data_IF_365123129168
#
_entry.id   IF_365123129168
#
_cell.length_a   1.000
_cell.length_b   1.000
_cell.length_c   1.000
_cell.angle_alpha   90.00
_cell.angle_beta   90.00
_cell.angle_gamma   90.00
#
_symmetry.space_group_name_H-M   'P 1'
#
loop_
_entity.id
_entity.type
_entity.pdbx_description
1 polymer ?
#
# COMPACT_ATOMS: atom_id res chain seq x y z
N UNK A 1 -9.13 -24.84 8.03
CA UNK A 1 -9.50 -23.67 7.89
C UNK A 1 -8.38 -22.94 8.88
N UNK A 2 -7.55 -22.40 8.47
CA UNK A 2 -6.50 -21.99 8.92
C UNK A 2 -7.60 -20.20 9.37
N UNK A 3 -7.35 -19.80 10.73
CA UNK A 3 -7.56 -19.03 12.21
C UNK A 3 -7.20 -17.74 11.45
N UNK A 4 -7.62 -17.04 10.58
CA UNK A 4 -6.75 -15.49 11.04
C UNK A 4 -6.96 -14.66 11.66
N UNK A 5 -5.58 -14.55 12.30
CA UNK A 5 -5.73 -13.85 13.69
C UNK A 5 -5.99 -12.62 13.69
N UNK A 6 -5.33 -11.70 12.78
CA UNK A 6 -5.98 -10.20 12.62
C UNK A 6 -7.75 -10.43 11.91
N UNK A 7 -8.32 -10.85 11.71
CA UNK A 7 -9.47 -10.79 11.18
C UNK A 7 -10.31 -11.58 12.28
N UNK A 8 -9.66 -12.02 13.63
CA UNK A 8 -10.60 -12.68 14.95
C UNK A 8 -10.11 -11.17 15.34
N UNK A 9 -9.03 -10.75 16.05
CA UNK A 9 -8.86 -9.23 16.01
C UNK A 9 -9.82 -7.90 15.83
N UNK A 10 -9.82 -7.83 14.44
CA UNK A 10 -10.57 -6.68 13.98
C UNK A 10 -12.12 -7.18 14.85
N UNK A 11 -12.57 -8.58 14.48
CA UNK A 11 -13.66 -8.88 14.80
C UNK A 11 -14.29 -8.84 16.33
N UNK A 12 -13.42 -8.89 16.95
CA UNK A 12 -12.91 -8.63 18.33
C UNK A 12 -13.43 -7.41 18.52
N UNK A 13 -12.44 -6.61 18.20
CA UNK A 13 -12.68 -4.87 18.54
C UNK A 13 -13.76 -4.24 17.96
N UNK A 14 -14.41 -5.26 17.08
CA UNK A 14 -15.64 -4.16 16.50
C UNK A 14 -17.10 -4.94 17.33
N UNK A 15 -16.64 -6.20 18.00
CA UNK A 15 -17.67 -6.59 19.01
C UNK A 15 -17.55 -5.82 20.28
N UNK A 16 -16.71 -5.26 20.81
CA UNK A 16 -16.01 -4.97 21.85
C UNK A 16 -16.24 -2.89 21.84
N UNK A 17 -16.76 -2.75 20.80
CA UNK A 17 -16.76 -1.39 20.50
C UNK A 17 -18.30 -1.14 20.59
N UNK A 18 -18.88 -1.91 19.84
CA UNK A 18 -20.53 -1.96 19.64
C UNK A 18 -21.37 -2.41 21.06
N UNK A 19 -20.75 -3.65 21.02
CA UNK A 19 -21.33 -4.12 22.73
C UNK A 19 -21.18 -3.44 24.03
N UNK A 20 -19.85 -2.70 24.32
CA UNK A 20 -19.49 -1.89 25.67
C UNK A 20 -20.49 -0.22 25.54
N UNK A 21 -20.75 -0.14 24.35
CA UNK A 21 -21.63 0.88 24.42
C UNK A 21 -23.16 0.29 24.29
N UNK A 22 -23.23 -0.15 24.09
CA UNK A 22 -25.16 -0.68 23.43
C UNK A 22 -25.42 -0.93 25.43
N UNK A 23 -24.63 -1.81 25.78
CA UNK A 23 -24.47 -2.83 27.11
C UNK A 23 -24.92 -1.54 28.18
N UNK A 24 -23.93 -0.21 28.01
CA UNK A 24 -24.33 0.92 28.73
C UNK A 24 -25.44 1.52 28.23
N UNK A 25 -25.89 1.95 27.54
CA UNK A 25 -27.40 2.43 26.97
C UNK A 25 -28.13 1.64 27.40
N UNK A 26 -28.23 0.53 27.57
CA UNK A 26 -29.37 -0.52 27.88
C UNK A 26 -29.38 -0.48 30.02
N UNK A 27 -28.33 -0.27 30.41
CA UNK A 27 -28.40 0.44 31.88
C UNK A 27 -29.09 1.07 32.23
N UNK A 28 -28.35 2.73 31.44
CA UNK A 28 -29.23 3.75 30.97
C UNK A 28 -30.76 3.67 30.84
N UNK A 29 -31.22 2.61 30.28
CA UNK A 29 -32.59 2.72 29.94
C UNK A 29 -32.92 2.34 31.10
N UNK A 30 -32.67 1.16 31.46
CA UNK A 30 -33.41 0.17 32.97
C UNK A 30 -33.49 1.53 33.95
N UNK A 31 -32.10 2.20 34.36
CA UNK A 31 -32.74 3.29 35.61
C UNK A 31 -33.50 4.61 35.50
N UNK A 32 -33.65 4.91 33.93
CA UNK A 32 -34.20 5.80 33.78
C UNK A 32 -35.78 5.71 33.23
N UNK A 33 -36.26 4.00 33.50
CA UNK A 33 -37.59 3.66 33.25
C UNK A 33 -38.07 3.62 34.29
N UNK A 34 -37.73 3.44 35.64
CA UNK A 34 -38.16 3.26 36.68
C UNK A 34 -38.39 4.27 37.93
N UNK A 35 -38.82 5.84 37.56
CA UNK A 35 -39.74 6.56 38.14
C UNK A 35 -39.97 7.83 37.36
N UNK A 36 -41.14 7.93 36.84
CA UNK A 36 -41.82 8.49 36.18
C UNK A 36 -42.04 10.59 36.25
N UNK A 37 -41.55 10.75 37.34
CA UNK A 37 -41.89 12.17 37.86
C UNK A 37 -40.57 13.24 37.97
N UNK A 38 -39.98 12.89 38.41
CA UNK A 38 -38.44 14.21 38.67
C UNK A 38 -37.79 13.66 37.61
N UNK A 39 -37.85 12.47 36.69
CA UNK A 39 -37.43 12.17 35.18
C UNK A 39 -36.82 12.66 34.32
N UNK A 40 -37.59 14.42 34.06
CA UNK A 40 -37.06 14.93 32.57
C UNK A 40 -36.11 15.82 32.60
N UNK A 41 -35.60 16.08 33.99
CA UNK A 41 -34.94 17.27 34.08
C UNK A 41 -33.40 16.40 34.51
N UNK A 42 -33.73 15.40 35.14
CA UNK A 42 -32.46 14.22 35.62
C UNK A 42 -32.54 13.72 33.79
N UNK A 43 -33.23 13.34 33.08
CA UNK A 43 -33.46 13.01 31.77
C UNK A 43 -32.33 13.55 31.06
N UNK A 44 -32.56 15.14 31.02
CA UNK A 44 -31.48 15.90 30.48
C UNK A 44 -30.46 15.98 30.76
N UNK A 45 -30.27 15.84 32.11
CA UNK A 45 -29.02 15.78 32.76
C UNK A 45 -28.18 14.58 32.58
N UNK A 46 -29.15 13.60 32.66
CA UNK A 46 -28.53 12.09 32.74
C UNK A 46 -28.14 12.01 30.62
N UNK A 47 -28.58 12.34 29.74
CA UNK A 47 -28.80 12.69 28.23
C UNK A 47 -27.08 13.51 28.00
N UNK A 48 -27.15 14.48 28.77
CA UNK A 48 -25.68 15.61 28.74
C UNK A 48 -24.70 14.66 29.09
N UNK A 49 -24.82 13.95 30.11
CA UNK A 49 -23.86 13.05 30.92
C UNK A 49 -23.41 11.85 30.16
N UNK A 50 -24.33 11.09 29.36
CA UNK A 50 -24.19 10.20 28.48
C UNK A 50 -22.96 10.24 27.20
N UNK A 51 -23.79 11.93 26.83
CA UNK A 51 -23.31 12.62 25.32
C UNK A 51 -21.80 12.96 26.16
N UNK A 52 -21.20 13.25 26.96
CA UNK A 52 -19.84 13.79 27.58
C UNK A 52 -19.38 12.49 27.52
N UNK A 53 -20.30 11.43 28.11
CA UNK A 53 -19.17 10.43 28.19
C UNK A 53 -19.09 9.49 27.09
N UNK A 54 -19.50 9.46 26.05
CA UNK A 54 -19.46 9.21 24.84
C UNK A 54 -17.76 9.67 24.16
N UNK A 55 -18.53 11.14 23.74
CA UNK A 55 -17.10 12.28 24.14
C UNK A 55 -16.06 11.60 24.06
N UNK A 56 -15.92 11.68 25.39
CA UNK A 56 -14.86 11.77 26.24
C UNK A 56 -14.11 10.48 26.12
N UNK A 57 -14.80 9.43 25.78
CA UNK A 57 -14.92 7.59 25.26
C UNK A 57 -13.88 7.91 24.59
N UNK A 58 -14.65 8.60 23.28
CA UNK A 58 -14.13 8.67 21.78
C UNK A 58 -12.78 9.25 21.79
N UNK A 59 -12.77 10.43 22.55
CA UNK A 59 -11.39 11.11 22.24
C UNK A 59 -10.11 10.32 23.15
N UNK A 60 -10.24 9.50 24.20
CA UNK A 60 -9.70 8.38 25.01
C UNK A 60 -9.18 7.66 24.32
N UNK A 61 -9.90 7.11 23.16
CA UNK A 61 -10.05 5.83 22.65
C UNK A 61 -8.98 6.19 21.47
N UNK A 62 -8.95 7.68 20.42
CA UNK A 62 -8.25 8.03 20.15
C UNK A 62 -6.63 8.05 20.65
N UNK A 63 -7.00 9.03 21.72
CA UNK A 63 -4.90 9.00 22.38
C UNK A 63 -4.48 7.95 22.35
N UNK A 64 -5.38 6.56 22.72
CA UNK A 64 -4.59 5.59 23.36
C UNK A 64 -4.27 4.80 21.84
N UNK A 65 -5.08 4.88 20.83
CA UNK A 65 -4.76 4.01 19.43
C UNK A 65 -3.59 5.26 19.29
N UNK A 66 -3.28 6.50 19.22
CA UNK A 66 -2.28 7.36 18.56
C UNK A 66 -0.71 6.59 19.39
N UNK A 67 -1.31 6.70 20.72
CA UNK A 67 0.26 6.13 21.77
C UNK A 67 0.27 4.75 21.24
N UNK A 68 -0.60 3.58 21.00
CA UNK A 68 0.02 2.25 20.59
C UNK A 68 0.50 2.40 19.07
N UNK A 69 0.34 3.29 18.55
CA UNK A 69 1.00 3.52 16.73
C UNK A 69 2.30 4.16 17.31
N UNK A 70 2.32 5.12 18.07
CA UNK A 70 3.73 6.08 18.28
C UNK A 70 4.53 5.04 18.71
N UNK A 71 4.35 4.44 19.84
CA UNK A 71 5.50 3.42 20.86
C UNK A 71 6.37 2.22 20.59
N UNK A 72 6.01 1.93 19.13
CA UNK A 72 6.37 0.86 18.40
C UNK A 72 7.80 2.18 17.19
N UNK A 73 7.88 3.19 17.66
CA UNK A 73 8.99 3.89 16.78
C UNK A 73 10.71 4.11 17.67
N UNK A 74 10.54 4.16 19.33
CA UNK A 74 11.24 4.37 19.65
C UNK A 74 12.28 3.47 20.55
N UNK A 75 11.88 1.99 20.20
CA UNK A 75 12.85 0.69 20.65
C UNK A 75 13.56 -0.35 20.23
N UNK A 76 13.87 -0.01 18.62
CA UNK A 76 14.69 -0.72 17.84
C UNK A 76 15.87 0.06 17.11
N UNK A 77 16.15 0.49 18.02
CA UNK A 77 18.04 0.83 17.58
C UNK A 77 18.88 -0.66 17.90
N UNK A 78 18.82 -1.51 17.17
CA UNK A 78 20.09 -2.39 17.79
C UNK A 78 19.64 -3.52 18.29
N UNK A 79 18.98 -5.13 17.61
CA UNK A 79 19.00 -6.27 17.89
C UNK A 79 18.52 -7.06 16.97
N UNK A 80 19.28 -8.30 16.62
CA UNK A 80 18.81 -9.35 16.14
C UNK A 80 18.24 -10.05 14.92
N UNK A 81 18.39 -10.11 13.85
CA UNK A 81 18.22 -10.16 12.29
C UNK A 81 16.63 -11.05 12.13
N UNK A 82 16.63 -12.16 13.28
CA UNK A 82 15.78 -13.00 13.14
C UNK A 82 14.39 -12.91 13.61
N UNK A 83 14.92 -12.36 15.13
CA UNK A 83 13.44 -11.95 15.82
C UNK A 83 12.83 -11.11 15.87
N UNK A 84 13.42 -9.82 15.01
CA UNK A 84 12.50 -8.73 14.95
C UNK A 84 11.72 -8.62 14.12
N UNK A 85 11.76 -9.57 12.66
CA UNK A 85 11.09 -9.22 11.47
C UNK A 85 9.70 -10.24 12.21
N UNK A 86 9.67 -10.57 12.88
CA UNK A 86 8.11 -11.17 13.10
C UNK A 86 7.48 -10.11 14.54
N UNK A 87 8.50 -9.50 14.69
CA UNK A 87 7.03 -8.39 16.05
C UNK A 87 7.43 -6.91 14.85
N UNK A 88 8.13 -7.15 13.86
CA UNK A 88 7.65 -5.85 12.73
C UNK A 88 6.24 -5.83 12.13
N UNK A 89 6.25 -7.59 11.68
CA UNK A 89 5.48 -7.90 10.98
C UNK A 89 3.81 -7.48 11.95
N UNK A 90 3.93 -8.49 13.14
CA UNK A 90 2.46 -8.24 14.54
C UNK A 90 2.50 -6.79 14.46
N UNK A 91 3.28 -6.11 14.58
CA UNK A 91 3.37 -4.60 14.67
C UNK A 91 2.51 -3.60 13.46
N UNK A 92 3.06 -4.12 12.17
CA UNK A 92 2.43 -3.28 11.21
C UNK A 92 1.11 -4.07 10.65
N UNK A 93 0.72 -5.14 10.89
CA UNK A 93 -0.64 -6.04 10.66
C UNK A 93 -1.13 -5.21 11.77
N UNK A 94 -1.19 -4.78 13.21
CA UNK A 94 -1.92 -4.40 13.93
C UNK A 94 -2.22 -2.32 13.96
N UNK A 95 -1.17 -2.23 13.12
CA UNK A 95 -1.06 -0.53 12.60
C UNK A 95 -2.83 -0.68 11.56
N UNK A 96 -2.51 -1.63 10.54
CA UNK A 96 -3.53 -1.82 9.36
C UNK A 96 -4.91 -1.74 10.13
N UNK A 97 -5.22 -2.46 11.11
CA UNK A 97 -6.57 -3.66 12.11
C UNK A 97 -6.78 -1.84 12.26
N UNK A 98 -5.79 -0.93 12.75
CA UNK A 98 -6.51 0.43 14.02
C UNK A 98 -6.62 1.05 12.69
N UNK A 99 -6.38 1.06 11.49
CA UNK A 99 -6.56 1.54 10.16
C UNK A 99 -8.30 1.51 9.79
N UNK A 100 -8.54 0.34 9.94
CA UNK A 100 -9.90 -0.46 9.48
C UNK A 100 -10.90 -0.12 10.80
N UNK A 101 -10.31 -0.03 12.09
CA UNK A 101 -11.15 0.49 13.27
C UNK A 101 -11.62 1.88 13.20
N UNK A 102 -10.87 2.60 12.92
CA UNK A 102 -11.15 3.89 12.55
C UNK A 102 -11.89 4.09 11.28
N UNK A 103 -12.25 3.31 10.09
CA UNK A 103 -12.77 3.51 9.26
C UNK A 103 -14.65 2.86 9.53
N UNK A 104 -14.44 1.73 10.61
CA UNK A 104 -16.03 1.26 11.23
C UNK A 104 -16.39 2.22 12.31
N UNK A 105 -15.15 2.46 12.51
CA UNK A 105 -15.83 3.89 14.19
C UNK A 105 -16.76 5.00 13.42
N UNK A 106 -16.08 5.68 11.63
CA UNK A 106 -16.33 6.58 11.21
C UNK A 106 -17.78 6.27 10.44
N UNK A 107 -17.96 4.72 10.14
CA UNK A 107 -18.85 4.71 9.14
C UNK A 107 -20.56 3.92 9.65
N UNK A 108 -20.00 3.06 11.03
CA UNK A 108 -20.85 2.34 11.03
C UNK A 108 -20.85 2.56 12.83
N UNK A 109 -20.13 2.52 13.33
CA UNK A 109 -20.58 2.95 15.01
C UNK A 109 -21.23 4.06 15.28
N UNK A 110 -20.36 5.33 14.78
CA UNK A 110 -20.92 6.78 15.05
C UNK A 110 -22.42 6.89 14.41
N UNK A 111 -22.61 6.41 12.92
CA UNK A 111 -24.14 6.71 12.86
C UNK A 111 -24.95 6.41 14.06
N UNK A 112 -24.69 4.78 13.93
CA UNK A 112 -25.44 3.49 15.15
C UNK A 112 -25.88 4.56 16.04
N UNK A 113 -24.36 4.80 17.19
CA UNK A 113 -24.92 4.80 18.37
C UNK A 113 -25.39 6.66 18.19
N UNK A 114 -25.43 7.22 17.08
CA UNK A 114 -26.07 8.68 16.79
C UNK A 114 -27.55 8.03 17.03
N UNK A 115 -27.80 7.65 15.99
CA UNK A 115 -29.18 6.98 15.73
C UNK A 115 -29.78 6.59 17.04
N UNK A 116 -29.64 5.81 17.56
CA UNK A 116 -29.42 5.08 19.09
C UNK A 116 -29.87 6.35 20.10
N UNK A 117 -28.85 7.26 20.24
CA UNK A 117 -29.00 8.10 21.01
C UNK A 117 -30.08 9.29 20.67
N UNK A 118 -30.28 8.97 19.52
CA UNK A 118 -31.61 10.11 19.08
C UNK A 118 -32.79 9.20 19.54
N UNK A 119 -33.30 8.21 19.00
CA UNK A 119 -33.98 7.49 19.52
C UNK A 119 -34.61 7.10 20.76
N UNK A 120 -33.25 6.98 21.59
CA UNK A 120 -33.90 6.91 23.59
C UNK A 120 -33.65 8.35 23.80
N UNK A 121 -33.48 9.57 23.30
CA UNK A 121 -33.32 11.06 24.10
C UNK A 121 -33.73 11.70 23.08
N UNK A 122 -34.67 11.14 22.20
CA UNK A 122 -35.62 12.76 20.88
C UNK A 122 -36.76 13.71 21.93
N UNK A 123 -36.68 13.49 23.28
CA UNK A 123 -37.65 14.61 23.63
C UNK A 123 -37.16 15.67 24.11
N UNK A 124 -37.62 16.71 23.81
CA UNK A 124 -36.36 18.12 23.59
C UNK A 124 -36.66 18.38 24.61
N UNK A 125 -35.30 18.44 26.06
CA UNK A 125 -34.81 19.18 26.60
C UNK A 125 -33.50 20.05 25.98
N UNK A 126 -33.78 21.57 25.94
CA UNK A 126 -33.00 22.46 25.62
C UNK A 126 -31.85 22.60 26.64
N UNK A 127 -30.82 22.19 26.10
CA UNK A 127 -29.21 22.12 26.94
C UNK A 127 -28.69 23.22 27.24
N UNK A 128 -29.07 23.14 28.64
CA UNK A 128 -28.53 24.50 29.38
C UNK A 128 -27.03 24.56 29.38
N UNK A 129 -26.11 25.34 29.00
CA UNK A 129 -25.02 25.66 28.84
C UNK A 129 -23.67 25.35 29.53
N UNK A 130 -24.40 24.94 30.50
CA UNK A 130 -23.12 24.79 31.68
C UNK A 130 -22.55 23.61 31.86
N UNK A 131 -23.01 22.05 31.43
CA UNK A 131 -22.67 20.78 31.42
C UNK A 131 -22.00 20.15 29.58
N UNK A 132 -20.65 19.48 30.05
CA UNK A 132 -19.97 19.29 29.23
C UNK A 132 -19.58 19.58 27.34
N UNK A 133 -19.05 18.79 27.41
CA UNK A 133 -19.18 19.17 25.02
C UNK A 133 -20.29 17.98 24.40
N UNK A 134 -20.82 19.20 24.12
CA UNK A 134 -22.26 17.51 23.47
C UNK A 134 -21.39 16.31 22.20
N UNK A 135 -22.03 15.37 22.63
CA UNK A 135 -21.74 14.58 21.26
C UNK A 135 -21.91 14.82 20.57
N UNK A 136 -21.04 15.41 19.88
CA UNK A 136 -20.74 15.74 18.15
C UNK A 136 -20.42 14.76 17.06
N UNK A 137 -21.12 13.97 16.61
CA UNK A 137 -21.03 12.98 15.77
C UNK A 137 -19.93 13.05 14.32
N UNK A 138 -20.01 14.64 14.21
CA UNK A 138 -19.23 15.10 12.69
C UNK A 138 -17.59 15.57 13.37
N UNK A 139 -17.95 15.43 14.36
CA UNK A 139 -16.32 16.06 15.03
C UNK A 139 -15.44 14.56 14.91
N UNK A 140 -16.46 13.53 15.83
CA UNK A 140 -15.92 11.95 16.00
C UNK A 140 -15.34 11.66 14.28
N UNK A 141 -16.50 11.32 13.36
CA UNK A 141 -16.19 11.13 11.74
C UNK A 141 -15.28 11.67 11.46
N UNK A 142 -14.66 13.07 11.85
CA UNK A 142 -13.21 13.76 11.36
C UNK A 142 -11.97 12.86 11.95
N UNK A 143 -12.21 13.20 13.24
CA UNK A 143 -11.06 13.27 13.81
C UNK A 143 -10.64 11.51 13.49
N UNK A 144 -11.49 10.36 13.55
CA UNK A 144 -11.09 8.65 13.18
C UNK A 144 -11.17 8.90 11.68
N UNK A 145 -11.62 9.85 10.77
CA UNK A 145 -11.43 9.70 9.35
C UNK A 145 -10.03 9.63 9.46
N UNK A 146 -9.31 11.15 10.01
CA UNK A 146 -7.91 12.18 10.24
C UNK A 146 -6.74 10.73 10.83
N UNK A 147 -7.25 10.11 11.53
CA UNK A 147 -6.34 9.12 11.94
C UNK A 147 -6.39 7.66 11.81
N UNK A 148 -7.39 7.25 10.72
CA UNK A 148 -7.46 6.41 9.67
C UNK A 148 -6.44 6.57 8.65
N UNK A 149 -6.42 7.64 8.42
CA UNK A 149 -5.53 8.30 7.17
C UNK A 149 -4.06 7.91 7.79
N UNK A 150 -3.55 8.55 8.69
CA UNK A 150 -2.39 8.46 8.88
C UNK A 150 -1.92 7.29 9.58
N UNK A 151 -2.69 6.25 10.11
CA UNK A 151 -2.46 5.01 9.88
C UNK A 151 -2.51 3.63 8.98
N UNK A 152 -3.20 4.07 8.12
CA UNK A 152 -2.79 3.59 6.34
C UNK A 152 -1.43 3.91 5.94
N UNK A 153 -1.15 5.30 6.09
CA UNK A 153 0.24 5.74 5.83
C UNK A 153 0.98 5.16 6.18
N UNK A 154 0.85 5.16 7.95
CA UNK A 154 2.05 4.43 8.51
C UNK A 154 2.11 2.75 8.27
N UNK A 155 1.18 2.61 7.79
CA UNK A 155 1.53 0.76 7.64
C UNK A 155 1.86 1.01 5.97
N UNK A 156 1.64 1.55 5.25
CA UNK A 156 2.36 1.73 3.90
C UNK A 156 4.16 1.94 4.24
N UNK A 157 4.14 3.45 4.70
CA UNK A 157 5.51 3.59 5.35
C UNK A 157 6.51 2.48 5.87
N UNK A 158 6.13 1.70 6.71
CA UNK A 158 6.93 0.39 7.49
C UNK A 158 7.20 -0.68 6.49
N UNK A 159 6.14 -1.18 5.31
CA UNK A 159 6.43 -2.50 4.34
C UNK A 159 6.97 -1.44 3.55
N UNK A 160 7.22 -0.48 3.12
CA UNK A 160 8.11 0.50 2.23
C UNK A 160 9.30 0.63 2.74
N UNK A 161 9.24 0.66 3.68
CA UNK A 161 11.01 0.60 4.53
C UNK A 161 11.64 -0.61 4.64
N UNK A 162 10.73 -1.36 5.07
CA UNK A 162 11.25 -3.02 4.99
C UNK A 162 11.85 -3.11 3.98
N UNK A 163 10.55 -3.43 2.84
CA UNK A 163 11.44 -2.96 1.75
C UNK A 163 13.17 -2.47 1.05
N UNK A 164 12.87 -0.89 1.63
CA UNK A 164 13.85 -0.59 1.07
C UNK A 164 15.13 -0.99 1.90
N UNK A 165 15.15 -1.49 3.05
CA UNK A 165 16.28 -2.35 4.04
C UNK A 165 16.82 -3.30 2.40
N UNK A 166 16.00 -4.27 1.87
CA UNK A 166 16.63 -5.20 1.15
C UNK A 166 16.94 -5.14 -0.30
N UNK A 167 16.09 -3.59 -0.55
CA UNK A 167 17.03 -3.15 -1.91
C UNK A 167 18.32 -2.29 -1.02
N UNK A 168 18.61 -1.62 -0.28
CA UNK A 168 19.32 -0.87 -0.09
C UNK A 168 20.65 -1.70 0.21
N UNK A 169 20.72 -3.24 0.69
CA UNK A 169 21.55 -4.49 0.64
C UNK A 169 21.89 -4.74 -0.59
N UNK A 170 21.02 -5.09 -1.83
CA UNK A 170 21.78 -5.52 -2.79
C UNK A 170 22.07 -4.35 -3.54
N UNK A 171 22.11 -3.08 -3.31
CA UNK A 171 23.27 -1.95 -4.23
C UNK A 171 24.46 -1.71 -3.20
N UNK A 172 24.60 -1.95 -1.77
CA UNK A 172 26.07 -1.96 -0.73
C UNK A 172 26.57 -3.07 -1.21
N UNK A 173 25.95 -3.90 -1.16
CA UNK A 173 26.68 -5.51 -1.09
C UNK A 173 27.57 -5.88 -2.25
N UNK A 174 27.74 -5.63 -4.02
CA UNK A 174 27.99 -6.14 -5.06
C UNK A 174 29.16 -4.49 -5.25
N UNK A 175 29.94 -4.59 -5.43
CA UNK A 175 31.21 -4.03 -6.45
C UNK A 175 30.56 -3.44 -7.93
N UNK A 176 29.71 -2.62 -8.23
CA UNK A 176 29.05 -2.25 -9.45
C UNK A 176 30.12 -1.61 -10.39
N UNK A 177 30.96 -0.93 -10.44
CA UNK A 177 32.35 -0.82 -11.20
C UNK A 177 33.01 -2.20 -11.50
N UNK A 178 32.86 -3.32 -10.82
CA UNK A 178 33.94 -4.41 -11.38
C UNK A 178 33.02 -5.40 -11.25
N UNK A 179 31.20 -5.40 -11.45
CA UNK A 179 30.43 -6.26 -11.63
C UNK A 179 30.87 -7.26 -13.06
N UNK A 180 30.38 -8.52 -12.46
CA UNK A 180 30.35 -9.86 -13.64
C UNK A 180 29.33 -9.71 -14.36
N UNK A 181 29.52 -10.42 -15.81
CA UNK A 181 28.68 -10.59 -16.44
C UNK A 181 27.49 -11.26 -15.90
N UNK A 182 26.12 -11.03 -15.99
CA UNK A 182 24.81 -11.41 -16.12
C UNK A 182 24.59 -12.66 -16.39
N UNK A 183 24.35 -14.08 -15.65
CA UNK A 183 24.24 -14.69 -15.82
C UNK A 183 22.81 -15.68 -15.67
N UNK A 184 22.23 -14.91 -14.53
CA UNK A 184 21.00 -15.25 -14.43
C UNK A 184 20.16 -14.07 -13.40
N UNK A 185 18.95 -13.89 -13.48
CA UNK A 185 18.50 -13.23 -12.54
C UNK A 185 18.76 -13.15 -11.30
N UNK A 186 18.90 -12.34 -10.59
CA UNK A 186 19.55 -11.95 -9.34
C UNK A 186 18.55 -12.27 -7.91
N UNK A 187 19.18 -13.15 -7.13
CA UNK A 187 17.77 -13.91 -5.87
C UNK A 187 17.14 -12.89 -5.51
N UNK A 188 17.98 -11.25 -5.71
CA UNK A 188 16.87 -10.11 -4.89
C UNK A 188 15.73 -9.81 -5.33
N UNK A 189 15.24 -10.45 -6.63
CA UNK A 189 14.39 -10.15 -7.29
C UNK A 189 13.14 -11.52 -6.71
N UNK A 190 13.62 -12.25 -6.16
CA UNK A 190 12.76 -13.67 -5.80
C UNK A 190 11.97 -13.53 -4.15
N UNK A 191 13.37 -12.26 -3.48
CA UNK A 191 12.86 -12.07 -2.12
C UNK A 191 12.21 -10.64 -1.84
N UNK A 192 11.95 -9.85 -3.04
CA UNK A 192 11.61 -9.02 -3.45
C UNK A 192 9.68 -9.18 -3.61
N UNK A 193 9.82 -10.16 -3.98
CA UNK A 193 8.45 -10.60 -4.85
C UNK A 193 7.88 -11.38 -3.53
N UNK A 194 8.35 -11.97 -3.04
CA UNK A 194 8.11 -12.90 -1.43
C UNK A 194 7.27 -11.95 -0.74
N UNK A 195 8.24 -10.26 -0.77
CA UNK A 195 7.82 -9.74 0.50
C UNK A 195 6.86 -8.86 0.24
N UNK A 196 6.58 -8.81 -1.08
CA UNK A 196 5.47 -7.99 -1.86
C UNK A 196 4.20 -9.12 -2.08
N UNK A 197 4.34 -10.45 -1.88
CA UNK A 197 3.21 -11.66 -1.23
C UNK A 197 3.11 -11.71 -0.45
N UNK A 198 3.68 -11.53 0.92
CA UNK A 198 3.38 -11.38 2.35
C UNK A 198 2.19 -10.20 2.34
N UNK A 199 2.85 -9.09 1.81
CA UNK A 199 2.29 -7.83 1.84
C UNK A 199 0.90 -7.68 1.05
N UNK A 200 0.86 -8.33 0.36
CA UNK A 200 -0.57 -8.87 -0.35
C UNK A 200 -1.20 -9.93 0.56
N UNK A 201 -0.92 -10.86 1.08
CA UNK A 201 -1.82 -11.95 1.58
C UNK A 201 -2.11 -11.25 3.04
N UNK A 202 -1.41 -10.05 3.88
CA UNK A 202 -1.68 -9.49 5.00
C UNK A 202 -2.46 -8.44 4.54
N UNK A 203 -2.67 -7.71 3.58
CA UNK A 203 -4.11 -6.48 2.89
C UNK A 203 -5.22 -7.41 2.87
N UNK A 204 -5.27 -8.44 1.91
CA UNK A 204 -6.05 -9.51 1.78
C UNK A 204 -7.12 -9.59 2.85
N UNK A 205 -6.45 -9.91 4.16
CA UNK A 205 -7.40 -10.58 5.52
C UNK A 205 -8.22 -9.50 5.81
N UNK A 206 -7.87 -8.04 5.52
CA UNK A 206 -8.21 -7.19 5.93
C UNK A 206 -8.78 -5.67 5.12
N UNK A 207 -8.73 -5.62 4.35
CA UNK A 207 -8.89 -4.03 3.37
C UNK A 207 -9.99 -5.57 2.03
N UNK A 208 -11.16 -4.68 1.58
CA UNK A 208 -11.99 -5.47 0.20
C UNK A 208 -11.44 -5.43 -0.44
N UNK A 209 -11.53 -6.52 -1.62
CA UNK A 209 -11.07 -6.36 -2.72
C UNK A 209 -11.80 -4.79 -3.51
N UNK A 210 -11.15 -4.12 -4.80
CA UNK A 210 -11.03 -3.20 -5.28
C UNK A 210 -12.43 -3.92 -5.99
N UNK A 211 -13.05 -2.34 -6.92
CA UNK A 211 -14.12 -2.80 -7.99
C UNK A 211 -13.52 -2.31 -9.11
N UNK A 212 -12.32 -2.49 -9.50
CA UNK A 212 -11.86 -2.43 -10.45
C UNK A 212 -11.45 -4.37 -10.72
N UNK A 213 -12.27 -5.19 -11.57
CA UNK A 213 -11.86 -6.38 -11.57
C UNK A 213 -11.25 -6.11 -12.74
N UNK A 214 -9.92 -7.01 -12.54
CA UNK A 214 -9.11 -7.51 -13.82
C UNK A 214 -9.54 -8.07 -14.46
N UNK A 215 -9.86 -7.18 -15.83
CA UNK A 215 -10.80 -8.28 -17.09
C UNK A 215 -9.19 -8.71 -17.59
N UNK A 216 -9.32 -10.15 -16.70
CA UNK A 216 -8.42 -10.96 -16.97
C UNK A 216 -8.84 -11.36 -18.75
N UNK A 217 -7.68 -10.84 -19.12
CA UNK A 217 -7.68 -10.73 -20.71
C UNK A 217 -8.15 -12.61 -21.20
N UNK A 218 -9.07 -13.10 -21.60
CA UNK A 218 -9.19 -14.17 -21.84
C UNK A 218 -8.54 -14.27 -23.73
N UNK A 219 -7.67 -15.01 -23.93
CA UNK A 219 -7.09 -15.10 -25.05
C UNK A 219 -7.88 -15.95 -25.58
N UNK A 220 -8.35 -15.38 -26.51
CA UNK A 220 -9.53 -15.82 -27.01
C UNK A 220 -8.49 -15.73 -28.52
N UNK A 221 -7.62 -16.86 -28.67
CA UNK A 221 -7.91 -17.34 -29.99
C UNK A 221 -8.66 -17.51 -30.96
N UNK A 222 -8.76 -16.47 -32.17
CA UNK A 222 -9.64 -16.47 -32.89
C UNK A 222 -9.81 -15.51 -34.27
N UNK A 223 -8.79 -15.52 -35.12
CA UNK A 223 -8.99 -16.20 -36.48
C UNK A 223 -8.64 -14.69 -37.36
N UNK A 224 -8.09 -14.25 -37.94
CA UNK A 224 -7.72 -14.05 -39.14
C UNK A 224 -8.22 -13.25 -39.79
N UNK A 225 -7.47 -12.16 -40.93
CA UNK A 225 -7.92 -11.29 -42.22
C UNK A 225 -7.87 -9.92 -41.50
N UNK A 226 -7.11 -8.72 -42.28
CA UNK A 226 -6.43 -8.72 -43.58
C UNK A 226 -5.53 -8.06 -43.80
N UNK A 227 -4.43 -8.18 -44.54
CA UNK A 227 -3.83 -7.34 -45.39
C UNK A 227 -3.99 -6.17 -46.19
N UNK A 228 -3.04 -5.32 -45.13
CA UNK A 228 -2.97 -3.86 -46.30
C UNK A 228 -1.30 -2.96 -46.32
N UNK A 229 -0.34 -3.91 -46.73
CA UNK A 229 0.99 -2.99 -46.95
C UNK A 229 0.42 -1.30 -47.87
N UNK A 230 1.75 -0.29 -47.26
CA UNK A 230 1.57 0.47 -47.96
C UNK A 230 2.83 1.06 -47.89
N UNK A 231 4.01 0.83 -48.69
CA UNK A 231 5.45 1.97 -48.42
C UNK A 231 5.81 2.88 -48.53
N UNK A 232 5.69 4.07 -47.62
CA UNK A 232 6.53 5.09 -48.28
C UNK A 232 7.95 5.51 -47.88
N UNK A 233 8.56 5.57 -48.74
CA UNK A 233 10.23 5.64 -49.52
C UNK A 233 10.28 6.65 -48.30
N UNK A 234 11.52 6.61 -47.60
CA UNK A 234 11.87 8.12 -47.40
C UNK A 234 13.55 8.04 -47.55
N UNK A 235 14.37 8.76 -48.46
CA UNK A 235 15.29 9.05 -49.02
C UNK A 235 16.34 9.26 -48.03
N UNK A 236 17.76 8.17 -48.41
CA UNK A 236 18.92 8.97 -47.94
C UNK A 236 19.19 9.98 -47.18
N UNK A 237 19.68 10.17 -45.99
CA UNK A 237 20.51 11.09 -46.14
C UNK A 237 21.60 10.27 -44.67
N UNK A 238 22.67 10.44 -44.63
CA UNK A 238 24.12 9.87 -43.60
C UNK A 238 23.97 10.79 -42.52
N UNK A 239 23.23 10.71 -41.56
CA UNK A 239 23.04 11.56 -40.13
C UNK A 239 24.14 10.71 -39.16
N UNK A 240 25.46 11.12 -38.92
CA UNK A 240 26.09 10.98 -37.67
C UNK A 240 25.55 9.93 -36.66
N UNK A 241 25.96 8.56 -36.44
CA UNK A 241 25.82 8.42 -35.17
C UNK A 241 25.56 9.04 -33.57
N UNK A 242 26.17 9.98 -33.58
CA UNK A 242 26.13 10.77 -32.20
C UNK A 242 25.45 12.14 -32.22
N UNK A 243 24.29 12.16 -33.54
CA UNK A 243 23.30 13.37 -33.26
C UNK A 243 22.20 12.45 -33.06
N UNK A 244 21.66 11.35 -33.53
CA UNK A 244 20.77 10.46 -33.25
C UNK A 244 20.82 10.08 -31.97
N UNK A 245 22.01 10.00 -31.06
CA UNK A 245 21.87 9.37 -29.62
C UNK A 245 21.63 10.76 -28.85
N UNK A 246 21.85 12.34 -29.85
CA UNK A 246 21.56 13.45 -28.38
C UNK A 246 20.10 13.58 -29.15
N UNK A 247 19.79 13.50 -30.22
CA UNK A 247 17.87 13.92 -30.12
C UNK A 247 17.08 12.96 -29.90
N UNK A 248 17.47 11.44 -29.59
CA UNK A 248 16.44 10.60 -28.45
C UNK A 248 16.75 10.81 -27.19
N UNK A 249 18.45 11.64 -26.85
CA UNK A 249 18.51 11.94 -24.96
C UNK A 249 17.58 12.95 -25.22
N UNK A 250 17.21 14.11 -26.02
CA UNK A 250 16.48 15.12 -26.20
C UNK A 250 15.25 15.16 -26.42
N UNK A 251 14.71 14.08 -26.74
CA UNK A 251 13.52 13.96 -27.17
C UNK A 251 12.72 12.84 -26.21
N UNK A 252 13.58 11.91 -25.44
CA UNK A 252 13.31 11.50 -24.23
C UNK A 252 13.49 12.43 -22.76
N UNK A 253 14.19 13.11 -23.04
CA UNK A 253 14.06 14.34 -21.68
C UNK A 253 12.50 15.31 -21.99
N UNK A 254 12.67 15.87 -23.38
CA UNK A 254 11.39 16.86 -23.82
C UNK A 254 9.90 15.65 -23.36
N UNK A 255 10.10 14.12 -23.68
CA UNK A 255 9.09 13.08 -23.27
C UNK A 255 8.92 13.08 -21.78
N UNK A 256 10.12 13.39 -21.16
CA UNK A 256 9.90 13.38 -19.64
C UNK A 256 9.49 14.98 -19.01
N UNK A 257 9.28 15.43 -19.73
CA UNK A 257 8.40 17.10 -19.43
C UNK A 257 6.92 17.12 -19.64
N UNK A 258 6.57 16.44 -20.76
CA UNK A 258 5.34 15.82 -21.10
C UNK A 258 4.49 14.66 -20.67
N UNK A 259 5.24 13.22 -20.19
CA UNK A 259 5.27 12.46 -19.68
C UNK A 259 4.72 12.56 -18.11
N UNK A 260 3.44 12.83 -17.96
CA UNK A 260 2.67 12.67 -16.56
C UNK A 260 3.64 12.24 -16.05
N UNK A 261 3.73 13.69 -14.80
CA UNK A 261 4.11 13.86 -13.54
C UNK A 261 3.55 12.17 -12.85
N UNK A 262 4.08 10.85 -12.23
CA UNK A 262 3.19 9.83 -11.80
C UNK A 262 2.82 10.56 -10.80
N UNK A 263 1.55 10.50 -10.08
CA UNK A 263 1.28 10.75 -9.11
C UNK A 263 1.30 10.07 -8.35
N UNK A 264 2.35 9.66 -7.46
CA UNK A 264 2.89 9.20 -6.74
C UNK A 264 1.87 8.88 -5.05
N UNK A 265 1.64 10.23 -4.95
CA UNK A 265 1.21 11.28 -4.14
C UNK A 265 -0.64 11.57 -3.95
N UNK A 266 -1.18 10.50 -4.81
CA UNK A 266 -2.27 10.73 -5.04
C UNK A 266 -3.05 10.02 -3.53
N UNK A 267 -4.07 10.10 -3.16
CA UNK A 267 -4.89 9.63 -1.73
C UNK A 267 -4.68 8.29 -2.12
N UNK A 268 -4.29 7.40 -1.13
CA UNK A 268 -4.50 5.92 -1.07
C UNK A 268 -5.82 5.73 -0.24
N UNK A 269 -6.65 4.62 -1.28
CA UNK A 269 -8.23 4.26 -0.96
C UNK A 269 -8.10 3.11 0.54
N UNK A 270 -8.46 2.69 0.88
CA UNK A 270 -8.84 1.76 2.04
C UNK A 270 -9.47 0.48 1.01
N UNK A 271 -8.06 -0.14 -0.33
CA UNK A 271 -8.39 -1.12 -0.70
C UNK A 271 -7.12 -1.95 -1.23
N UNK A 272 -7.03 -3.12 -1.88
CA UNK A 272 -6.13 -4.22 -1.31
C UNK A 272 -5.23 -3.66 -2.78
N UNK A 273 -5.74 -3.58 -4.08
CA UNK A 273 -5.10 -3.07 -5.14
C UNK A 273 -4.83 -1.56 -5.03
N UNK A 274 -5.19 -0.31 -4.03
CA UNK A 274 -4.96 0.50 -4.26
C UNK A 274 -3.24 0.65 -3.34
N UNK A 275 -3.64 0.04 -1.74
CA UNK A 275 -2.35 0.18 -1.00
C UNK A 275 -1.31 -0.80 -1.49
N UNK A 276 -1.41 -1.79 -1.77
CA UNK A 276 -0.68 -2.87 -3.01
C UNK A 276 0.59 -2.19 -3.67
N UNK A 277 -0.68 -1.29 -4.58
CA UNK A 277 -0.07 -0.23 -5.94
C UNK A 277 0.68 0.86 -5.03
N UNK A 278 0.28 1.62 -4.06
CA UNK A 278 1.29 2.75 -3.74
C UNK A 278 2.33 1.73 -3.30
N UNK A 279 2.32 1.14 -2.52
CA UNK A 279 3.62 0.18 -1.87
C UNK A 279 4.74 0.01 -2.84
N UNK A 280 4.53 -0.82 -4.48
CA UNK A 280 4.99 -0.89 -5.43
C UNK A 280 5.31 0.32 -5.99
N UNK A 281 4.90 1.27 -5.86
CA UNK A 281 4.90 2.82 -6.88
C UNK A 281 6.14 3.12 -5.98
N UNK A 282 5.93 3.26 -4.56
CA UNK A 282 7.15 3.96 -3.75
C UNK A 282 8.36 2.74 -3.55
N UNK A 283 8.35 1.39 -3.64
CA UNK A 283 9.33 0.60 -3.75
C UNK A 283 10.07 0.71 -5.26
N UNK A 284 9.95 1.33 -6.60
CA UNK A 284 10.41 1.57 -7.62
C UNK A 284 10.89 2.99 -7.65
N UNK A 285 10.23 3.75 -6.98
CA UNK A 285 10.51 4.79 -6.59
C UNK A 285 12.25 4.82 -5.50
N UNK A 286 12.37 4.14 -4.88
CA UNK A 286 13.33 4.06 -3.97
C UNK A 286 14.31 2.76 -4.81
N UNK A 287 13.96 2.03 -4.98
CA UNK A 287 14.80 1.20 -6.94
C UNK A 287 16.37 2.43 -7.63
N UNK A 288 15.00 3.61 -8.21
CA UNK A 288 15.71 4.88 -8.54
C UNK A 288 16.51 5.45 -8.03
N UNK A 289 16.10 5.86 -7.10
CA UNK A 289 17.02 6.16 -6.45
C UNK A 289 18.39 5.75 -5.89
N UNK A 290 18.81 4.33 -5.36
CA UNK A 290 19.60 3.43 -5.05
C UNK A 290 20.34 3.35 -6.75
N UNK A 291 19.81 3.02 -7.46
CA UNK A 291 20.33 3.32 -8.85
C UNK A 291 21.25 4.19 -8.78
N UNK A 292 20.80 5.15 -8.88
CA UNK A 292 21.20 6.67 -8.78
C UNK A 292 22.25 7.12 -8.40
N UNK A 293 22.47 6.80 -7.18
CA UNK A 293 23.53 6.65 -6.04
C UNK A 293 24.72 5.68 -6.42
N UNK A 294 24.85 5.05 -7.54
CA UNK A 294 25.77 4.15 -7.95
C UNK A 294 26.75 4.41 -9.29
N UNK A 295 27.88 4.26 -9.22
CA UNK A 295 28.12 3.75 -10.77
C UNK A 295 28.84 2.38 -11.42
N UNK A 296 28.17 2.06 -12.55
CA UNK A 296 27.77 0.59 -13.10
C UNK A 296 29.10 0.93 -13.97
N UNK A 297 29.77 -0.17 -14.20
CA UNK A 297 30.35 -0.72 -15.48
C UNK A 297 29.10 -1.27 -16.31
N UNK A 298 29.71 -1.78 -17.71
CA UNK A 298 28.81 -2.31 -18.76
C UNK A 298 27.80 -3.66 -17.86
N UNK A 299 28.76 -4.54 -17.64
CA UNK A 299 28.07 -5.81 -17.08
C UNK A 299 27.38 -5.77 -15.91
N UNK A 300 27.57 -4.27 -14.98
CA UNK A 300 26.49 -4.16 -14.08
C UNK A 300 25.29 -3.58 -14.14
N UNK A 301 25.17 -2.74 -15.27
CA UNK A 301 24.05 -1.99 -15.80
C UNK A 301 23.33 -3.22 -16.72
N UNK A 302 24.10 -4.13 -17.48
CA UNK A 302 23.13 -5.56 -17.82
C UNK A 302 22.34 -6.51 -16.60
N UNK A 303 23.10 -6.58 -15.82
CA UNK A 303 22.88 -7.48 -14.78
C UNK A 303 21.32 -6.23 -14.37
N UNK A 304 21.06 -4.69 -14.01
CA UNK A 304 20.40 -4.03 -13.76
C UNK A 304 18.89 -4.11 -14.80
N UNK A 305 19.36 -3.97 -15.68
CA UNK A 305 18.32 -4.98 -17.32
C UNK A 305 17.92 -6.29 -17.18
N UNK A 306 18.71 -7.04 -16.95
CA UNK A 306 18.14 -8.14 -16.70
C UNK A 306 17.17 -8.74 -15.38
N UNK A 307 17.29 -8.30 -14.07
CA UNK A 307 16.69 -7.74 -13.27
C UNK A 307 15.21 -7.02 -13.12
N UNK A 308 15.83 -6.02 -14.09
CA UNK A 308 14.39 -4.99 -13.81
C UNK A 308 13.35 -5.97 -14.67
N UNK A 309 13.77 -6.35 -15.80
CA UNK A 309 13.20 -6.82 -17.07
C UNK A 309 12.12 -7.86 -16.71
N UNK A 310 12.85 -8.82 -15.49
CA UNK A 310 11.98 -10.23 -15.42
C UNK A 310 10.81 -9.76 -14.33
N UNK A 311 11.24 -8.43 -13.82
CA UNK A 311 10.40 -7.84 -12.46
C UNK A 311 9.12 -7.47 -13.65
N UNK A 312 9.07 -7.13 -14.89
CA UNK A 312 7.78 -6.21 -15.15
C UNK A 312 6.67 -8.03 -15.42
N UNK A 313 6.55 -9.11 -15.89
CA UNK A 313 5.71 -9.83 -15.62
C UNK A 313 5.04 -10.07 -14.64
N UNK A 314 5.84 -10.57 -13.11
CA UNK A 314 5.18 -10.40 -12.26
C UNK A 314 4.73 -9.16 -11.40
N UNK A 315 4.89 -7.85 -11.54
CA UNK A 315 4.23 -6.68 -11.25
C UNK A 315 3.26 -6.54 -11.91
N UNK A 316 3.16 -6.79 -13.28
CA UNK A 316 1.84 -6.40 -13.55
C UNK A 316 0.66 -7.53 -13.38
N UNK A 317 1.17 -8.69 -12.82
CA UNK A 317 -0.09 -9.79 -12.23
C UNK A 317 0.10 -8.85 -10.63
N UNK A 318 0.74 -8.32 -9.56
CA UNK A 318 0.05 -7.45 -8.72
C UNK A 318 -0.41 -6.38 -8.55
N UNK A 319 -0.20 -5.32 -9.56
CA UNK A 319 -1.13 -4.27 -9.79
C UNK A 319 -1.41 -3.85 -11.37
N UNK A 320 -2.88 -3.43 -11.22
CA UNK A 320 -3.69 -2.90 -12.45
C UNK A 320 -2.96 -1.66 -13.31
N UNK A 321 -2.09 -0.68 -12.81
CA UNK A 321 -1.61 0.21 -13.29
C UNK A 321 -0.35 -0.14 -13.90
N UNK A 322 -0.57 -0.77 -15.20
CA UNK A 322 0.59 -1.40 -15.88
C UNK A 322 1.47 -0.36 -16.52
N UNK A 323 0.48 0.89 -17.55
CA UNK A 323 1.67 1.46 -17.92
C UNK A 323 2.59 2.42 -17.00
N UNK A 324 1.92 2.78 -15.68
CA UNK A 324 2.88 3.18 -14.63
C UNK A 324 3.96 2.51 -14.04
N UNK A 325 3.50 0.95 -13.72
CA UNK A 325 4.35 0.30 -13.66
C UNK A 325 5.73 0.40 -14.65
N UNK A 326 5.36 -0.08 -16.02
CA UNK A 326 6.51 -0.31 -17.37
C UNK A 326 7.29 1.37 -17.50
N UNK A 327 7.03 2.07 -16.85
CA UNK A 327 7.41 3.49 -16.52
C UNK A 327 8.32 4.14 -15.85
N UNK A 328 8.18 2.94 -14.33
CA UNK A 328 8.79 3.18 -13.85
C UNK A 328 10.09 2.33 -13.43
N UNK A 329 9.76 1.19 -13.83
CA UNK A 329 10.38 0.31 -14.49
C UNK A 329 11.75 0.58 -15.70
N UNK A 330 11.07 1.53 -16.73
CA UNK A 330 11.73 2.39 -17.63
C UNK A 330 12.87 3.08 -17.06
N UNK A 331 12.66 4.23 -15.77
CA UNK A 331 13.04 5.06 -15.35
C UNK A 331 14.20 4.32 -14.57
N UNK A 332 14.02 3.24 -14.38
CA UNK A 332 15.23 2.55 -13.38
C UNK A 332 16.80 2.03 -14.61
N UNK A 333 15.97 1.48 -15.72
CA UNK A 333 16.70 0.90 -16.63
C UNK A 333 17.77 2.25 -17.45
N UNK A 334 16.63 3.43 -17.88
CA UNK A 334 17.49 4.68 -17.70
C UNK A 334 18.23 5.17 -16.87
N UNK A 335 17.65 5.04 -15.63
CA UNK A 335 19.13 5.73 -14.54
C UNK A 335 20.21 5.07 -14.27
N UNK A 336 19.90 3.52 -14.31
CA UNK A 336 20.89 2.64 -14.64
C UNK A 336 21.70 2.97 -16.00
N UNK A 337 21.71 2.80 -16.91
CA UNK A 337 21.62 3.84 -17.86
C UNK A 337 23.05 4.97 -18.08
N UNK A 338 22.29 5.88 -17.24
CA UNK A 338 23.02 7.10 -17.12
C UNK A 338 24.23 7.10 -16.26
N UNK A 339 24.27 6.00 -15.59
CA UNK A 339 24.85 5.75 -14.36
C UNK A 339 26.18 4.81 -14.93
N UNK A 340 26.17 4.54 -15.99
CA UNK A 340 27.06 3.54 -16.44
C UNK A 340 28.02 4.29 -17.14
N UNK A 341 29.24 3.76 -16.89
CA UNK A 341 30.27 4.13 -17.80
C UNK A 341 30.36 3.71 -19.60
N UNK A 342 29.82 2.69 -19.94
CA UNK A 342 29.37 1.89 -20.99
C UNK A 342 28.67 1.37 -21.48
N UNK A 343 27.24 1.88 -21.04
CA UNK A 343 26.25 1.59 -21.28
C UNK A 343 25.42 0.68 -22.78
N UNK A 344 25.97 -0.20 -23.09
CA UNK A 344 25.98 -1.24 -23.93
C UNK A 344 24.87 -2.48 -23.24
N UNK A 345 23.36 -2.36 -24.04
CA UNK A 345 22.51 -3.15 -23.19
C UNK A 345 22.57 -4.64 -23.77
N UNK A 346 22.48 -5.59 -22.86
CA UNK A 346 22.22 -7.32 -23.33
C UNK A 346 20.98 -6.63 -24.31
N UNK A 347 21.52 -7.94 -25.60
CA UNK A 347 20.93 -8.31 -26.69
C UNK A 347 19.50 -8.84 -26.27
N UNK A 348 18.69 -9.07 -26.88
CA UNK A 348 17.12 -9.20 -26.15
C UNK A 348 17.16 -10.56 -26.94
N UNK A 349 17.64 -11.25 -27.09
CA UNK A 349 17.50 -13.14 -27.40
C UNK A 349 18.45 -13.30 -26.82
N UNK A 350 19.64 -13.11 -25.70
CA UNK A 350 20.50 -13.28 -24.59
C UNK A 350 19.35 -13.00 -23.39
N UNK A 351 18.89 -11.75 -23.03
CA UNK A 351 18.00 -11.76 -21.92
C UNK A 351 16.87 -12.62 -22.02
N UNK A 352 16.03 -12.91 -22.99
CA UNK A 352 14.74 -13.25 -23.19
C UNK A 352 15.03 -15.03 -22.66
N UNK A 353 16.40 -15.01 -23.04
CA UNK A 353 16.86 -16.95 -22.82
C UNK A 353 16.83 -17.13 -21.57
N UNK A 354 17.34 -15.74 -20.43
CA UNK A 354 17.74 -15.66 -19.31
C UNK A 354 16.95 -16.16 -18.42
N UNK A 355 15.82 -14.53 -18.73
CA UNK A 355 14.35 -15.03 -18.41
C UNK A 355 13.73 -15.89 -18.15
N UNK A 356 13.52 -16.52 -19.77
CA UNK A 356 12.60 -18.12 -19.63
C UNK A 356 13.51 -19.17 -18.93
N UNK A 357 15.24 -19.39 -18.54
CA UNK A 357 15.64 -19.78 -17.61
C UNK A 357 15.42 -20.06 -16.51
N UNK A 358 15.33 -18.95 -16.34
CA UNK A 358 14.49 -18.51 -14.58
C UNK A 358 12.72 -19.05 -14.49
N UNK A 359 12.00 -18.91 -15.08
CA UNK A 359 10.70 -19.46 -14.86
C UNK A 359 10.89 -20.41 -15.64
N UNK A 360 11.29 -21.32 -16.20
CA UNK A 360 11.38 -23.15 -16.23
C UNK A 360 12.16 -23.59 -14.75
N UNK A 361 13.13 -23.37 -14.52
CA UNK A 361 13.42 -23.62 -12.58
C UNK A 361 12.33 -23.27 -11.53
N UNK A 362 11.69 -22.09 -11.77
CA UNK A 362 10.82 -21.87 -10.67
C UNK A 362 9.29 -22.79 -11.14
N UNK A 363 8.94 -23.14 -12.72
CA UNK A 363 8.31 -24.02 -12.84
C UNK A 363 8.35 -25.69 -12.02
N UNK A 364 9.77 -25.81 -12.24
CA UNK A 364 10.30 -27.16 -11.69
C UNK A 364 10.27 -27.35 -10.21
N UNK A 365 10.55 -26.46 -9.61
CA UNK A 365 10.87 -26.12 -7.86
C UNK A 365 8.75 -26.03 -7.24
N UNK A 366 8.04 -25.58 -7.97
CA UNK A 366 6.83 -25.56 -7.25
C UNK A 366 5.93 -26.91 -8.05
N UNK A 367 6.11 -27.98 -8.90
CA UNK A 367 5.22 -29.05 -8.92
C UNK A 367 4.07 -29.01 -8.69
N UNK A 368 3.04 -28.28 -9.22
CA UNK A 368 1.88 -28.00 -8.70
C UNK A 368 1.45 -29.56 -9.40
N UNK A 369 1.05 -30.23 -8.26
CA UNK A 369 0.57 -31.59 -7.81
C UNK A 369 -1.28 -31.69 -8.82
N UNK A 370 -1.44 -32.52 -9.30
CA UNK A 370 -2.64 -32.38 -10.14
C UNK A 370 -3.77 -32.48 -9.23
#
# INVERSE_FOLDING_TARGET
MEEHPLQIALKAGKTAVLQGSMDLLLDFRKLLDDDLGLLVKLRDLVTDWVQEGFQDFFKALEDRLLVHSGRNRSGSQEQGITEGAQVDKVAAGLVLVLAQLCVFIEQTATPRITEEVAAFFSSGGVRSYENGPAFVPGEICRVFRSAGEKFLQQYINVRTQRISVLLKKRFTTPNWFKHKEPREVHMFVDLFLQELEAIGAEVKQLLPPGVLGKHRRTESNGSTASSRSNPLRDDTMSRSNTQRARSQLLETHLAKLFKQKVEIFTKTEYTQESVVNTIVKLCLKSLQEFVRLQTFNRSGFQQIQLDIQFLRGPLKEIVDDEATIDFLLDEVIVGASERCLDPIPLEPPILDKLIQAKLAKAKEQNPVSP
#
